data_IF_747910190967
#
_entry.id   IF_747910190967
#
_cell.length_a   1.000
_cell.length_b   1.000
_cell.length_c   1.000
_cell.angle_alpha   90.00
_cell.angle_beta   90.00
_cell.angle_gamma   90.00
#
_symmetry.space_group_name_H-M   'P 1'
#
loop_
_entity.id
_entity.type
_entity.pdbx_description
1 polymer ?
#
# COMPACT_ATOMS: atom_id res chain seq x y z
N UNK A 1 -28.92 3.03 -11.39
CA UNK A 1 -27.54 2.75 -11.51
C UNK A 1 -26.78 3.82 -11.63
N UNK A 2 -25.54 4.23 -11.23
CA UNK A 2 -24.45 5.48 -10.73
C UNK A 2 -23.62 5.04 -11.72
N UNK A 3 -22.56 5.51 -12.20
CA UNK A 3 -21.67 5.93 -13.08
C UNK A 3 -21.07 7.14 -12.94
N UNK A 4 -19.85 6.77 -12.63
CA UNK A 4 -18.21 8.22 -12.45
C UNK A 4 -17.29 7.96 -13.39
N UNK A 5 -16.94 8.70 -14.45
CA UNK A 5 -15.54 8.59 -15.16
C UNK A 5 -15.14 9.82 -15.04
N UNK A 6 -14.33 10.29 -14.59
CA UNK A 6 -13.50 11.62 -14.35
C UNK A 6 -14.77 12.73 -14.08
N UNK A 7 -14.88 13.67 -15.02
CA UNK A 7 -16.20 14.32 -14.58
C UNK A 7 -17.09 14.29 -15.37
N UNK A 8 -17.39 13.00 -15.81
CA UNK A 8 -18.80 12.62 -16.09
C UNK A 8 -19.43 11.70 -15.22
N UNK A 9 -20.64 12.05 -14.67
CA UNK A 9 -21.19 11.92 -14.06
C UNK A 9 -22.97 11.42 -14.28
N UNK A 10 -23.28 10.05 -14.73
CA UNK A 10 -24.39 9.41 -15.23
C UNK A 10 -25.30 8.85 -13.98
N UNK A 11 -26.26 9.55 -13.60
CA UNK A 11 -27.34 8.70 -12.40
C UNK A 11 -28.98 8.31 -13.34
N UNK A 12 -29.09 7.15 -13.39
CA UNK A 12 -30.44 7.11 -13.67
C UNK A 12 -30.75 5.60 -13.14
N UNK A 13 -32.40 6.19 -12.78
CA UNK A 13 -33.30 4.96 -11.72
C UNK A 13 -34.22 4.16 -12.12
N UNK A 14 -34.01 3.13 -12.24
CA UNK A 14 -34.49 2.12 -13.09
C UNK A 14 -35.78 1.73 -11.98
N UNK A 15 -37.31 2.15 -12.00
CA UNK A 15 -38.16 1.75 -11.02
C UNK A 15 -38.63 0.23 -11.58
N UNK A 16 -38.93 -0.41 -10.99
CA UNK A 16 -39.32 -2.16 -10.78
C UNK A 16 -40.81 -1.88 -11.75
N UNK A 17 -41.60 -0.45 -11.37
CA UNK A 17 -42.76 -0.53 -11.81
C UNK A 17 -43.24 -0.10 -13.14
N UNK A 18 -42.04 0.48 -13.69
CA UNK A 18 -41.70 0.96 -15.00
C UNK A 18 -40.92 0.09 -16.42
N UNK A 19 -39.77 -1.30 -15.66
CA UNK A 19 -39.35 -2.38 -16.27
C UNK A 19 -40.19 -3.42 -15.81
N UNK A 20 -41.38 -3.44 -15.47
CA UNK A 20 -41.96 -5.02 -15.17
C UNK A 20 -41.51 -6.07 -14.57
N UNK A 21 -41.12 -5.19 -13.26
CA UNK A 21 -40.39 -6.47 -12.23
C UNK A 21 -38.97 -6.05 -11.92
N UNK A 22 -38.82 -6.39 -10.77
CA UNK A 22 -37.23 -6.32 -10.08
C UNK A 22 -36.43 -7.14 -11.68
N UNK A 23 -36.71 -8.63 -12.00
CA UNK A 23 -35.44 -9.19 -12.92
C UNK A 23 -35.11 -7.87 -14.44
N UNK A 24 -36.41 -7.54 -14.85
CA UNK A 24 -36.18 -6.54 -16.05
C UNK A 24 -35.65 -5.32 -15.62
N UNK A 25 -35.99 -4.46 -14.70
CA UNK A 25 -35.34 -3.28 -13.80
C UNK A 25 -34.11 -3.69 -13.91
N UNK A 26 -33.12 -4.78 -13.33
CA UNK A 26 -32.40 -5.05 -12.85
C UNK A 26 -31.30 -5.38 -14.27
N UNK A 27 -31.66 -5.81 -15.44
CA UNK A 27 -31.75 -6.17 -16.55
C UNK A 27 -31.12 -5.13 -17.52
N UNK A 28 -32.29 -4.22 -17.69
CA UNK A 28 -32.13 -2.64 -18.37
C UNK A 28 -30.84 -2.09 -17.54
N UNK A 29 -30.62 -1.89 -16.00
CA UNK A 29 -29.57 -1.19 -15.35
C UNK A 29 -28.24 -1.97 -16.14
N UNK A 30 -28.14 -3.59 -16.17
CA UNK A 30 -27.05 -3.60 -17.01
C UNK A 30 -26.70 -3.53 -18.06
N UNK A 31 -27.40 -3.64 -19.05
CA UNK A 31 -27.45 -3.21 -20.43
C UNK A 31 -27.06 -1.67 -20.86
N UNK A 32 -27.30 -0.61 -19.78
CA UNK A 32 -27.44 0.71 -19.70
C UNK A 32 -25.61 1.02 -19.73
N UNK A 33 -25.52 0.21 -18.33
CA UNK A 33 -24.05 0.38 -17.92
C UNK A 33 -23.28 0.05 -18.64
N UNK A 34 -23.31 -1.46 -19.67
CA UNK A 34 -22.48 -1.64 -20.53
C UNK A 34 -22.41 -0.82 -21.69
N UNK A 35 -23.42 -0.65 -22.54
CA UNK A 35 -23.24 0.73 -23.05
C UNK A 35 -22.76 1.83 -22.44
N UNK A 36 -22.55 2.59 -21.15
CA UNK A 36 -22.23 3.33 -20.82
C UNK A 36 -20.50 3.15 -20.22
N UNK A 37 -19.95 1.75 -20.23
CA UNK A 37 -18.58 1.39 -20.39
C UNK A 37 -18.19 1.31 -21.37
N UNK A 38 -18.41 0.64 -22.78
CA UNK A 38 -17.87 1.16 -24.26
C UNK A 38 -17.98 2.34 -24.30
N UNK A 39 -19.11 3.79 -24.16
CA UNK A 39 -18.81 5.15 -24.84
C UNK A 39 -18.11 5.87 -23.72
N UNK A 40 -17.75 5.52 -22.10
CA UNK A 40 -17.06 7.00 -21.87
C UNK A 40 -15.67 6.40 -21.49
N UNK A 41 -14.78 7.61 -21.37
CA UNK A 41 -13.23 6.99 -21.36
C UNK A 41 -12.79 5.69 -20.12
N UNK A 42 -11.77 4.95 -20.24
CA UNK A 42 -11.08 4.86 -19.17
C UNK A 42 -11.03 5.25 -17.87
N UNK A 43 -11.57 4.14 -16.68
CA UNK A 43 -12.01 4.88 -15.68
C UNK A 43 -10.56 5.40 -14.88
N UNK A 44 -10.36 6.75 -14.74
CA UNK A 44 -9.19 7.57 -14.31
C UNK A 44 -9.09 6.79 -12.92
N UNK A 45 -7.86 5.34 -12.72
CA UNK A 45 -7.68 4.93 -11.47
C UNK A 45 -7.04 5.92 -10.69
N UNK A 46 -7.11 6.07 -9.66
CA UNK A 46 -6.13 7.01 -8.48
C UNK A 46 -5.18 6.57 -8.75
N UNK A 47 -4.63 5.79 -8.92
CA UNK A 47 -2.81 5.11 -9.10
C UNK A 47 -2.30 6.14 -9.20
N UNK A 48 -1.02 6.27 -8.23
CA UNK A 48 -0.14 7.87 -8.70
C UNK A 48 -0.45 9.12 -8.20
N UNK A 49 -1.99 9.22 -7.91
CA UNK A 49 -2.60 10.44 -7.11
C UNK A 49 -1.85 10.70 -6.16
N UNK A 50 -1.13 11.84 -5.89
CA UNK A 50 -0.80 12.01 -3.92
C UNK A 50 -1.92 13.16 -3.46
N UNK A 51 -2.82 12.22 -2.77
CA UNK A 51 -3.85 12.74 -1.28
C UNK A 51 -3.38 13.79 -0.64
N UNK A 52 -3.49 14.86 -0.04
CA UNK A 52 -3.31 15.37 0.93
C UNK A 52 -3.33 14.63 2.14
N UNK A 53 -3.59 13.47 2.48
CA UNK A 53 -3.59 12.81 3.39
C UNK A 53 -2.06 11.84 3.71
N UNK A 54 -1.62 11.76 2.54
CA UNK A 54 0.06 11.17 2.00
C UNK A 54 1.31 12.28 2.77
N UNK A 55 1.57 11.47 4.31
CA UNK A 55 2.32 11.99 5.01
C UNK A 55 3.96 11.28 4.95
N UNK A 56 3.83 10.18 3.67
CA UNK A 56 5.23 9.79 3.22
C UNK A 56 5.84 10.15 2.27
N UNK A 57 4.89 11.33 1.57
CA UNK A 57 5.48 11.74 0.12
C UNK A 57 5.34 10.65 -1.20
N UNK A 58 5.51 9.60 -1.10
CA UNK A 58 5.28 8.12 -1.94
C UNK A 58 3.90 7.74 -1.88
N UNK A 59 3.36 7.89 -2.83
CA UNK A 59 2.23 7.09 -3.25
C UNK A 59 2.36 5.41 -3.24
N UNK A 60 1.21 5.05 -2.00
CA UNK A 60 1.27 4.07 -1.91
C UNK A 60 2.35 3.51 -0.55
N UNK A 61 2.94 4.70 -0.22
CA UNK A 61 3.72 4.01 1.08
C UNK A 61 3.13 4.54 2.32
N UNK A 62 2.96 4.29 3.40
CA UNK A 62 2.84 5.04 4.97
C UNK A 62 3.41 3.91 6.15
N UNK A 63 3.22 5.50 6.84
CA UNK A 63 3.89 4.74 8.07
C UNK A 63 2.93 4.47 9.43
N UNK A 64 3.24 2.69 9.38
CA UNK A 64 1.58 2.10 10.59
C UNK A 64 2.57 2.44 11.84
N UNK A 65 1.69 2.68 12.51
CA UNK A 65 2.28 1.80 14.19
C UNK A 65 1.45 1.10 14.44
N UNK A 66 1.68 0.39 15.13
CA UNK A 66 1.24 -0.65 15.32
C UNK A 66 1.20 -1.01 17.01
N UNK A 67 1.01 0.08 17.54
CA UNK A 67 0.58 0.18 19.06
C UNK A 67 2.37 -0.22 19.88
N UNK A 68 2.30 -0.46 20.98
CA UNK A 68 3.47 -0.31 21.71
C UNK A 68 4.24 -1.89 21.60
N UNK A 69 5.45 -1.82 21.88
CA UNK A 69 6.32 -3.29 22.26
C UNK A 69 6.53 -2.82 23.53
N UNK A 70 6.80 -4.35 24.21
CA UNK A 70 6.40 -4.95 25.31
C UNK A 70 7.88 -4.23 26.22
N UNK A 71 8.58 -3.15 25.81
CA UNK A 71 9.93 -2.29 25.98
C UNK A 71 9.01 -1.30 25.85
N UNK A 72 7.99 -0.89 25.47
CA UNK A 72 7.50 1.09 25.99
C UNK A 72 8.01 1.76 24.57
N UNK A 73 8.27 0.96 23.70
CA UNK A 73 8.77 1.71 22.11
C UNK A 73 7.85 1.58 21.25
N UNK A 74 7.30 2.78 20.77
CA UNK A 74 6.53 2.67 19.54
C UNK A 74 6.79 1.07 18.63
N UNK A 75 6.47 0.80 18.18
CA UNK A 75 6.55 -0.39 17.12
C UNK A 75 5.87 0.13 15.53
N UNK A 76 6.77 1.18 15.42
CA UNK A 76 6.65 1.65 13.70
C UNK A 76 6.86 0.64 12.94
N UNK A 77 6.17 0.74 11.49
CA UNK A 77 6.72 -0.06 10.47
C UNK A 77 6.05 0.59 9.07
N UNK A 78 6.92 0.65 7.97
CA UNK A 78 7.01 1.34 6.19
C UNK A 78 5.98 -0.17 6.07
N UNK A 79 4.45 0.52 5.34
CA UNK A 79 3.86 -0.98 4.53
C UNK A 79 4.03 0.08 3.31
N UNK A 80 4.17 -0.42 1.99
CA UNK A 80 4.11 -0.36 0.41
C UNK A 80 2.66 -1.21 0.30
N UNK A 81 1.89 -0.76 -0.28
CA UNK A 81 0.75 -1.16 -1.04
C UNK A 81 0.65 -0.98 -2.67
N UNK A 82 0.01 -1.68 -3.24
CA UNK A 82 -0.16 -1.84 -4.81
C UNK A 82 -0.93 -2.98 -5.09
N UNK A 83 -1.87 -2.21 -6.38
CA UNK A 83 -2.81 -3.49 -6.82
C UNK A 83 -2.34 -4.03 -8.08
N UNK A 84 -2.32 -5.10 -8.31
CA UNK A 84 -1.82 -5.74 -9.35
C UNK A 84 -2.79 -6.70 -9.91
N UNK A 85 -3.18 -7.27 -10.63
CA UNK A 85 -4.24 -8.00 -11.57
C UNK A 85 -5.38 -7.47 -10.66
N UNK A 86 -6.36 -7.16 -9.80
CA UNK A 86 -7.18 -6.58 -9.07
C UNK A 86 -7.02 -7.04 -7.83
N UNK A 87 -5.80 -8.11 -7.40
CA UNK A 87 -5.76 -8.21 -6.09
C UNK A 87 -4.50 -6.86 -5.08
N UNK A 88 -4.82 -6.85 -4.15
CA UNK A 88 -4.21 -5.86 -3.33
C UNK A 88 -2.79 -6.70 -3.17
N UNK A 89 -2.08 -6.40 -3.02
CA UNK A 89 -0.66 -6.94 -2.57
C UNK A 89 -0.08 -5.62 -1.52
N UNK A 90 0.61 -6.15 -0.60
CA UNK A 90 1.31 -5.10 0.49
C UNK A 90 2.60 -5.91 1.11
N UNK A 91 3.40 -5.21 1.79
CA UNK A 91 4.95 -5.29 1.88
C UNK A 91 4.87 -4.50 3.16
N UNK A 92 5.77 -4.93 4.31
CA UNK A 92 6.35 -4.74 5.51
C UNK A 92 7.54 -4.34 5.95
N UNK A 93 7.82 -3.21 6.50
CA UNK A 93 9.50 -3.55 6.69
C UNK A 93 9.01 -2.63 8.11
N UNK A 94 9.72 -3.34 9.21
CA UNK A 94 9.66 -2.84 10.33
C UNK A 94 10.66 -2.01 10.66
N UNK A 95 10.95 -0.86 11.35
CA UNK A 95 11.64 0.31 11.59
C UNK A 95 12.81 -0.10 12.81
N UNK A 96 12.16 -1.26 13.69
CA UNK A 96 13.00 -1.77 14.38
C UNK A 96 14.34 -2.93 14.15
N UNK A 97 14.23 -3.69 13.03
CA UNK A 97 14.89 -4.15 12.30
C UNK A 97 15.79 -4.08 11.36
N UNK A 98 15.54 -2.50 10.42
CA UNK A 98 15.96 -1.46 9.58
C UNK A 98 16.89 -0.48 9.85
N UNK A 99 16.25 0.30 10.53
CA UNK A 99 15.91 1.63 11.03
C UNK A 99 15.05 2.31 10.32
N UNK A 100 14.67 3.37 10.78
CA UNK A 100 13.39 4.32 10.01
C UNK A 100 13.72 4.46 8.83
N UNK A 101 14.99 5.29 8.32
CA UNK A 101 15.47 5.48 6.89
C UNK A 101 15.60 4.02 6.02
N UNK A 102 15.90 3.01 6.49
CA UNK A 102 16.56 1.88 5.41
C UNK A 102 14.72 1.13 5.19
N UNK A 103 13.93 1.18 6.10
CA UNK A 103 12.60 0.59 6.21
C UNK A 103 12.46 1.65 5.37
N UNK A 104 11.88 2.97 5.34
CA UNK A 104 11.44 3.74 4.46
C UNK A 104 11.73 3.61 2.75
N UNK A 105 13.07 3.45 2.76
CA UNK A 105 13.80 2.97 1.24
C UNK A 105 13.63 2.00 0.55
N UNK A 106 12.96 0.82 1.46
CA UNK A 106 12.83 -0.51 1.37
C UNK A 106 11.19 -0.28 0.71
N UNK A 107 10.69 0.23 1.61
CA UNK A 107 9.34 0.18 1.37
C UNK A 107 8.84 1.20 -0.41
N UNK A 108 9.72 2.15 -0.40
CA UNK A 108 9.31 3.25 -1.97
C UNK A 108 10.03 2.04 -2.67
N UNK A 109 11.19 1.21 -2.60
CA UNK A 109 11.80 0.15 -3.78
C UNK A 109 10.65 -0.69 -3.71
N UNK A 110 9.94 -1.34 -2.91
CA UNK A 110 9.43 -2.07 -3.27
C UNK A 110 7.91 -1.88 -3.57
N UNK A 111 7.16 -0.34 -3.61
CA UNK A 111 6.50 0.45 -4.18
C UNK A 111 6.78 0.61 -5.87
N UNK A 112 8.34 0.99 -6.35
CA UNK A 112 8.53 1.48 -7.46
C UNK A 112 8.88 -0.35 -8.34
N UNK A 113 8.90 -1.33 -7.70
CA UNK A 113 9.53 -2.66 -8.18
C UNK A 113 8.14 -3.43 -8.46
N UNK A 114 6.98 -2.71 -7.69
CA UNK A 114 5.98 -3.36 -7.42
C UNK A 114 6.28 -5.48 -6.79
N UNK A 115 7.28 -5.29 -5.89
CA UNK A 115 7.79 -6.64 -5.39
C UNK A 115 7.92 -6.64 -4.28
N UNK A 116 6.89 -8.12 -3.69
CA UNK A 116 7.05 -8.23 -2.07
C UNK A 116 8.06 -9.44 -1.78
N UNK A 117 9.03 -9.52 -2.77
CA UNK A 117 10.37 -10.27 -2.48
C UNK A 117 11.55 -9.33 -1.82
N UNK A 118 11.52 -9.77 -0.70
CA UNK A 118 12.25 -9.16 0.86
C UNK A 118 13.58 -9.16 -0.25
N UNK A 119 14.36 -10.15 -0.76
CA UNK A 119 15.85 -10.79 -1.03
C UNK A 119 16.13 -9.61 -1.85
N UNK A 120 15.40 -9.55 -3.00
CA UNK A 120 15.75 -8.61 -3.99
C UNK A 120 15.72 -7.06 -3.83
N UNK A 121 14.84 -6.88 -3.14
CA UNK A 121 14.47 -5.73 -2.46
C UNK A 121 16.04 -5.04 -1.54
N UNK A 122 16.47 -6.15 -0.95
CA UNK A 122 17.78 -6.01 -0.27
C UNK A 122 18.91 -5.45 -0.77
N UNK A 123 19.07 -6.63 -1.92
CA UNK A 123 20.31 -6.26 -3.08
C UNK A 123 19.55 -5.05 -4.00
N UNK A 124 18.68 -4.80 -4.28
CA UNK A 124 18.22 -3.50 -5.54
C UNK A 124 18.41 -2.35 -4.04
N UNK A 125 18.39 -2.51 -2.84
CA UNK A 125 18.78 -1.22 -1.94
C UNK A 125 20.15 -1.47 -1.62
N UNK A 126 21.13 -2.25 -1.69
CA UNK A 126 22.14 -2.26 -1.86
C UNK A 126 22.82 -1.44 -2.55
N UNK A 127 22.28 -2.10 -4.06
CA UNK A 127 22.97 -1.49 -5.22
C UNK A 127 22.33 0.35 -5.32
N UNK A 128 21.72 0.79 -4.93
CA UNK A 128 20.83 2.07 -5.37
C UNK A 128 21.75 2.96 -4.03
N UNK A 129 21.67 2.32 -3.00
CA UNK A 129 21.92 3.46 -1.89
C UNK A 129 23.67 2.67 -1.39
N UNK A 130 23.86 1.58 -1.49
CA UNK A 130 25.03 0.66 -0.92
C UNK A 130 26.26 1.88 -1.49
N UNK A 131 26.53 2.56 -2.58
CA UNK A 131 27.51 2.80 -3.36
C UNK A 131 28.26 4.10 -2.32
N UNK A 132 27.74 4.59 -1.36
CA UNK A 132 28.53 5.66 -0.44
C UNK A 132 29.37 5.10 0.59
N UNK A 133 28.45 3.50 1.56
CA UNK A 133 28.72 3.25 2.82
C UNK A 133 29.83 2.38 2.53
N UNK A 134 31.28 2.90 2.74
CA UNK A 134 32.07 2.02 3.64
C UNK A 134 32.50 3.15 5.28
N UNK A 135 31.68 2.65 6.02
CA UNK A 135 31.79 2.72 7.30
C UNK A 135 30.15 2.42 8.02
N UNK A 136 30.30 1.39 9.44
CA UNK A 136 29.39 1.51 10.05
C UNK A 136 29.00 0.42 10.17
N UNK A 137 29.86 -0.93 10.05
CA UNK A 137 29.05 -2.41 10.76
C UNK A 137 28.69 -2.14 12.55
N UNK A 138 27.17 -1.69 12.72
CA UNK A 138 26.34 -2.06 13.70
C UNK A 138 27.12 -3.27 14.40
N UNK A 139 28.02 -3.54 15.26
CA UNK A 139 28.23 -4.67 16.19
C UNK A 139 26.25 -5.38 16.39
N UNK A 140 26.18 -6.46 16.35
CA UNK A 140 25.11 -7.04 17.37
C UNK A 140 25.38 -6.99 18.74
N UNK A 141 24.95 -6.35 19.73
CA UNK A 141 24.53 -6.22 20.57
C UNK A 141 24.67 -7.42 21.61
N UNK A 142 25.46 -7.72 22.24
CA UNK A 142 25.90 -8.59 22.96
C UNK A 142 24.95 -9.03 24.35
N UNK A 143 24.30 -10.29 24.28
CA UNK A 143 23.74 -10.64 25.78
C UNK A 143 24.17 -10.58 27.12
N UNK A 144 24.20 -9.68 27.93
CA UNK A 144 24.79 -9.54 28.86
C UNK A 144 24.25 -10.51 30.05
N UNK A 145 25.02 -11.71 30.38
CA UNK A 145 24.35 -12.62 31.46
C UNK A 145 24.70 -12.07 32.87
N UNK A 146 23.99 -11.53 33.84
CA UNK A 146 24.23 -11.28 35.17
C UNK A 146 24.39 -12.44 35.85
N UNK A 147 25.68 -12.81 36.29
CA UNK A 147 25.94 -13.51 36.97
C UNK A 147 26.01 -12.62 38.31
N UNK A 148 25.91 -12.87 39.70
CA UNK A 148 26.47 -12.87 40.94
C UNK A 148 25.76 -13.83 41.71
N UNK A 149 26.48 -14.23 42.75
CA UNK A 149 26.79 -14.79 43.86
C UNK A 149 27.32 -14.19 44.90
N UNK A 150 26.50 -14.89 46.19
CA UNK A 150 27.04 -15.05 47.09
C UNK A 150 27.15 -13.64 48.29
N UNK A 151 26.90 -12.75 49.42
CA UNK A 151 27.75 -13.07 50.91
C UNK A 151 26.63 -13.52 51.22
#
# INVERSE_FOLDING_TARGET
MRIRRGDVFVQEFFSDAAWGGKRASQRAARDRYQELVGSLPSPKTSEGAMSKRNSSGVVGVRLAREGTAANGEPRESYVASWRENGKDRTVRFSCSLFGKRKAFQLASLAREMRTTDRVALVEAHRAKFGRGAKSGAAKPAAKKAAKRGKK
#
